data_IF_401441001932
#
_entry.id   IF_401441001932
#
_cell.length_a   1.000
_cell.length_b   1.000
_cell.length_c   1.000
_cell.angle_alpha   90.00
_cell.angle_beta   90.00
_cell.angle_gamma   90.00
#
_symmetry.space_group_name_H-M   'P 1'
#
loop_
_entity.id
_entity.type
_entity.pdbx_description
1 polymer ?
#
# COMPACT_ATOMS: atom_id res chain seq x y z
N UNK A 1 -15.44 5.89 4.21
CA UNK A 1 -16.28 4.97 5.13
C UNK A 1 -15.46 4.37 5.96
N UNK A 2 -15.88 4.55 6.81
CA UNK A 2 -14.85 4.19 8.51
C UNK A 2 -14.37 2.54 8.13
N UNK A 3 -13.42 2.58 8.44
CA UNK A 3 -12.94 0.91 8.37
C UNK A 3 -12.32 0.84 9.75
N UNK A 4 -11.97 -0.74 10.32
CA UNK A 4 -11.19 -1.27 11.20
C UNK A 4 -9.66 -1.44 10.48
N UNK A 5 -8.40 -0.97 11.10
CA UNK A 5 -6.81 -1.45 10.37
C UNK A 5 -7.06 -2.60 11.51
N UNK A 6 -6.34 -4.08 10.67
CA UNK A 6 -5.64 -5.00 11.11
C UNK A 6 -4.32 -5.14 10.40
N UNK A 7 -3.22 -4.45 11.36
CA UNK A 7 -2.19 -4.49 11.13
C UNK A 7 -0.96 -5.43 11.41
N UNK A 8 -0.83 -6.47 10.42
CA UNK A 8 -0.04 -7.39 11.01
C UNK A 8 1.46 -7.09 10.79
N UNK A 9 2.22 -8.11 11.97
CA UNK A 9 3.92 -7.55 11.86
C UNK A 9 4.64 -8.44 10.85
N UNK A 10 5.63 -7.68 11.04
CA UNK A 10 6.86 -8.14 9.84
C UNK A 10 6.63 -7.65 8.50
N UNK A 11 7.80 -7.87 7.61
CA UNK A 11 7.64 -7.29 6.48
C UNK A 11 8.51 -7.82 5.70
N UNK A 12 8.61 -8.10 4.32
CA UNK A 12 9.67 -8.69 3.06
C UNK A 12 10.80 -7.61 2.90
N UNK A 13 10.07 -6.52 2.94
CA UNK A 13 10.87 -5.41 2.93
C UNK A 13 11.77 -4.58 3.87
N UNK A 14 12.70 -3.30 4.10
CA UNK A 14 12.92 -2.52 5.20
C UNK A 14 13.09 -0.96 4.90
N UNK A 15 12.07 -0.45 4.00
CA UNK A 15 12.45 0.71 3.87
C UNK A 15 12.87 1.65 4.33
N UNK A 16 13.64 2.52 4.19
CA UNK A 16 14.05 3.39 5.20
C UNK A 16 13.59 4.68 5.48
N UNK A 17 12.36 4.90 5.18
CA UNK A 17 11.42 6.18 5.10
C UNK A 17 10.38 4.97 5.69
N UNK A 18 9.79 3.82 6.57
CA UNK A 18 8.76 3.28 6.59
C UNK A 18 8.40 3.71 7.95
N UNK A 19 6.91 4.22 8.09
CA UNK A 19 6.76 4.90 9.22
C UNK A 19 5.62 4.19 10.17
N UNK A 20 6.05 2.49 9.61
CA UNK A 20 5.51 1.35 10.60
C UNK A 20 6.60 0.82 11.40
N UNK A 21 6.73 0.47 12.65
CA UNK A 21 7.30 -0.19 13.46
C UNK A 21 6.59 -1.84 13.32
N UNK A 22 6.84 -2.17 12.13
CA UNK A 22 6.61 -3.70 12.16
C UNK A 22 7.68 -4.92 12.93
N UNK A 23 8.18 -4.54 13.49
CA UNK A 23 9.13 -5.02 14.79
C UNK A 23 8.53 -5.28 16.00
N UNK A 24 7.65 -4.38 16.21
CA UNK A 24 6.54 -4.28 17.38
C UNK A 24 5.57 -4.75 17.27
N UNK A 25 4.87 -5.92 17.50
CA UNK A 25 3.67 -6.78 17.59
C UNK A 25 3.70 -7.40 19.10
N UNK A 26 2.32 -7.54 19.47
CA UNK A 26 1.98 -8.78 20.19
C UNK A 26 1.16 -10.44 19.37
N UNK A 27 1.72 -11.53 19.88
CA UNK A 27 0.68 -12.69 19.31
C UNK A 27 -0.96 -12.54 19.99
N UNK A 28 -1.64 -12.75 18.82
CA UNK A 28 -3.38 -12.76 19.36
C UNK A 28 -3.68 -14.45 18.72
N UNK A 29 -4.75 -14.90 19.07
CA UNK A 29 -5.27 -15.28 18.49
C UNK A 29 -6.15 -15.59 17.30
N UNK A 30 -6.53 -16.48 16.28
CA UNK A 30 -7.55 -15.43 15.55
C UNK A 30 -8.90 -15.55 16.14
N UNK A 31 -9.36 -16.16 17.17
CA UNK A 31 -10.72 -15.72 17.97
C UNK A 31 -10.56 -14.57 19.06
N UNK A 32 -8.93 -13.50 19.20
CA UNK A 32 -8.84 -12.49 20.00
C UNK A 32 -8.90 -11.49 18.54
N UNK A 33 -8.29 -11.78 17.70
CA UNK A 33 -8.93 -10.63 16.43
C UNK A 33 -9.93 -10.66 16.06
N UNK A 34 -10.79 -11.69 15.82
CA UNK A 34 -12.26 -11.66 15.69
C UNK A 34 -13.08 -10.49 16.40
N UNK A 35 -13.47 -11.04 17.91
CA UNK A 35 -13.78 -10.01 18.79
C UNK A 35 -13.49 -8.76 18.77
N UNK A 36 -12.34 -8.54 18.91
CA UNK A 36 -11.37 -7.32 19.02
C UNK A 36 -12.04 -6.36 17.71
N UNK A 37 -12.45 -6.81 16.58
CA UNK A 37 -12.76 -6.19 15.48
C UNK A 37 -14.38 -6.23 15.20
N UNK A 38 -15.10 -7.55 16.35
CA UNK A 38 -16.42 -7.06 15.79
C UNK A 38 -17.00 -6.04 17.17
N UNK A 39 -15.71 -6.15 18.64
CA UNK A 39 -16.18 -4.98 19.00
C UNK A 39 -16.15 -3.32 18.54
N UNK A 40 -15.13 -3.30 17.67
CA UNK A 40 -14.87 -2.01 16.75
C UNK A 40 -16.19 -1.46 15.78
N UNK A 41 -16.94 -2.71 15.51
CA UNK A 41 -18.17 -2.52 14.91
C UNK A 41 -18.25 -1.39 13.53
N UNK A 42 -16.93 -2.00 12.81
CA UNK A 42 -16.88 -1.51 10.87
C UNK A 42 -17.34 -2.98 10.56
N UNK A 43 -17.89 -2.97 8.99
CA UNK A 43 -17.69 -3.66 8.36
C UNK A 43 -16.88 -3.68 6.74
N UNK A 44 -15.96 -2.96 7.39
CA UNK A 44 -14.99 -2.94 6.72
C UNK A 44 -13.78 -3.32 6.97
N UNK A 45 -12.50 -4.11 6.69
CA UNK A 45 -11.55 -4.22 7.33
C UNK A 45 -10.22 -3.78 6.19
N UNK A 46 -9.02 -3.38 6.52
CA UNK A 46 -8.02 -2.77 5.80
C UNK A 46 -6.79 -3.87 6.73
N UNK A 47 -6.27 -5.12 5.71
CA UNK A 47 -5.56 -5.54 6.01
C UNK A 47 -3.91 -5.10 5.57
N UNK A 48 -3.47 -4.79 6.34
CA UNK A 48 -1.55 -3.90 6.46
C UNK A 48 -1.35 -4.64 6.96
N UNK A 49 0.40 -4.34 7.13
CA UNK A 49 1.49 -4.69 8.33
C UNK A 49 2.45 -3.66 8.12
N UNK A 50 3.21 -4.47 8.23
CA UNK A 50 4.80 -4.97 7.62
C UNK A 50 3.97 -5.09 6.10
N UNK A 51 4.41 -6.68 5.63
CA UNK A 51 3.66 -7.02 4.34
C UNK A 51 2.77 -8.42 4.71
N UNK A 52 1.46 -7.88 4.65
CA UNK A 52 0.10 -8.71 4.94
C UNK A 52 0.44 -9.78 3.91
N UNK A 53 0.72 -9.90 2.73
CA UNK A 53 0.54 -11.23 1.68
C UNK A 53 1.88 -11.57 1.81
N UNK A 54 2.50 -11.94 2.46
CA UNK A 54 3.43 -12.79 3.11
C UNK A 54 3.61 -13.03 4.38
N UNK A 55 2.40 -12.80 5.14
CA UNK A 55 2.60 -13.21 6.35
C UNK A 55 1.41 -14.87 6.29
N UNK A 56 2.55 -15.80 7.44
CA UNK A 56 1.87 -17.25 6.91
C UNK A 56 0.33 -17.43 8.04
N UNK A 57 -0.28 -18.25 6.96
CA UNK A 57 -1.88 -18.38 7.02
C UNK A 57 -3.14 -17.40 7.13
N UNK A 58 -2.84 -16.22 6.24
CA UNK A 58 -3.13 -15.04 6.26
C UNK A 58 -4.55 -15.51 5.51
N UNK A 59 -4.44 -16.28 4.78
CA UNK A 59 -6.19 -16.99 3.97
C UNK A 59 -6.87 -17.53 5.34
N UNK A 60 -6.46 -18.08 6.59
CA UNK A 60 -7.38 -18.24 7.77
C UNK A 60 -7.83 -17.08 7.94
N UNK A 61 -7.39 -16.26 8.40
CA UNK A 61 -7.72 -14.75 9.06
C UNK A 61 -8.73 -14.40 7.81
N UNK A 62 -8.63 -14.23 6.15
CA UNK A 62 -9.37 -13.69 5.25
C UNK A 62 -11.06 -14.38 5.04
N UNK A 63 -10.72 -15.68 5.12
CA UNK A 63 -11.85 -16.75 5.48
C UNK A 63 -12.53 -16.71 6.52
N UNK A 64 -12.21 -16.03 7.62
CA UNK A 64 -12.82 -16.05 9.03
C UNK A 64 -13.57 -14.38 9.16
N UNK A 65 -13.14 -13.71 8.16
CA UNK A 65 -13.35 -12.22 8.08
C UNK A 65 -14.36 -12.56 7.38
N UNK A 66 -14.52 -12.90 5.73
CA UNK A 66 -15.82 -13.34 4.48
C UNK A 66 -16.59 -14.06 5.00
N UNK A 67 -16.27 -15.08 5.89
CA UNK A 67 -17.78 -15.89 6.81
C UNK A 67 -18.36 -14.93 7.71
N UNK A 68 -17.83 -14.33 7.97
CA UNK A 68 -19.07 -12.89 9.02
C UNK A 68 -19.63 -11.57 7.95
N UNK A 69 -19.36 -11.48 6.57
CA UNK A 69 -19.42 -10.41 5.66
C UNK A 69 -18.72 -9.26 5.62
N UNK A 70 -17.32 -9.13 6.33
CA UNK A 70 -17.18 -7.88 6.18
C UNK A 70 -16.31 -7.99 4.68
N UNK A 71 -16.37 -6.37 4.15
CA UNK A 71 -15.30 -6.21 3.20
C UNK A 71 -14.14 -6.45 3.16
N UNK A 72 -13.26 -6.76 2.61
CA UNK A 72 -11.60 -6.34 2.68
C UNK A 72 -10.90 -6.08 1.84
N UNK A 73 -10.32 -4.94 2.63
CA UNK A 73 -9.23 -4.54 1.74
C UNK A 73 -7.93 -4.76 2.14
N UNK A 74 -6.45 -5.18 1.13
CA UNK A 74 -5.51 -5.14 1.47
C UNK A 74 -4.83 -3.83 0.83
N UNK A 75 -3.54 -3.29 1.84
CA UNK A 75 -2.42 -3.18 1.67
C UNK A 75 -1.27 -3.60 1.26
N UNK A 76 -1.05 -3.75 0.11
CA UNK A 76 0.32 -4.67 -0.19
C UNK A 76 1.56 -3.72 -0.73
N UNK A 77 2.45 -4.28 -1.11
CA UNK A 77 3.74 -3.83 -1.43
C UNK A 77 3.73 -4.36 -3.19
N UNK A 78 3.26 -5.38 -3.22
CA UNK A 78 2.80 -6.42 -4.85
C UNK A 78 3.74 -6.86 -5.64
N UNK A 79 4.87 -7.07 -4.37
CA UNK A 79 5.64 -8.49 -4.70
C UNK A 79 5.19 -9.79 -4.49
N UNK A 80 4.10 -10.02 -3.76
CA UNK A 80 3.76 -11.58 -3.68
C UNK A 80 2.27 -11.46 -3.90
N UNK A 81 2.23 -12.61 -4.24
CA UNK A 81 0.39 -12.66 -4.75
C UNK A 81 -0.64 -12.22 -3.46
N UNK A 82 -1.58 -11.40 -4.04
CA UNK A 82 -2.87 -11.06 -2.70
C UNK A 82 -3.70 -12.48 -2.86
N UNK A 83 -4.00 -12.94 -1.11
CA UNK A 83 -4.64 -13.91 -1.35
C UNK A 83 -5.84 -13.56 -2.06
N UNK A 84 -6.69 -15.00 -1.77
CA UNK A 84 -8.16 -15.17 -2.92
C UNK A 84 -9.01 -14.51 -1.41
N UNK A 85 -9.99 -14.17 -2.16
CA UNK A 85 -11.28 -13.07 -0.65
C UNK A 85 -10.66 -11.63 -0.56
N UNK A 86 -10.41 -11.10 -1.11
CA UNK A 86 -10.10 -9.89 -0.68
C UNK A 86 -10.90 -8.87 -1.52
N UNK A 87 -11.74 -8.36 -1.42
CA UNK A 87 -12.45 -7.45 -2.21
C UNK A 87 -12.20 -6.21 -2.95
N UNK A 88 -10.83 -5.23 -2.25
CA UNK A 88 -10.09 -4.05 -2.68
C UNK A 88 -8.63 -4.30 -2.66
N UNK A 89 -7.78 -3.97 -3.92
CA UNK A 89 -6.11 -4.33 -3.75
C UNK A 89 -5.36 -2.65 -3.68
N UNK A 90 -4.86 -2.48 -2.75
CA UNK A 90 -4.35 -1.41 -2.96
C UNK A 90 -2.88 -1.83 -3.22
N UNK A 91 -1.97 -1.63 -4.47
CA UNK A 91 -0.50 -2.33 -4.00
C UNK A 91 0.08 -0.43 -4.10
N UNK A 92 1.12 -0.99 -3.29
CA UNK A 92 2.15 0.44 -3.27
C UNK A 92 3.31 -0.01 -3.36
N UNK A 93 3.78 -0.06 -4.43
CA UNK A 93 5.22 -0.56 -5.71
C UNK A 93 6.16 0.50 -4.34
N UNK A 94 7.71 -0.09 -4.57
CA UNK A 94 8.91 0.65 -3.32
C UNK A 94 9.64 0.86 -4.64
N UNK A 95 9.96 2.39 -4.74
CA UNK A 95 11.15 2.21 -5.75
C UNK A 95 12.70 2.29 -4.86
N UNK A 96 12.59 2.24 -3.95
CA UNK A 96 13.73 1.82 -3.43
C UNK A 96 14.12 0.27 -2.68
N UNK A 97 13.15 -0.50 -3.87
CA UNK A 97 13.63 -1.72 -4.23
C UNK A 97 12.99 -2.42 -5.47
N UNK A 98 13.34 -0.90 -6.43
CA UNK A 98 12.90 -1.58 -8.01
C UNK A 98 13.46 -2.96 -8.36
N UNK A 99 14.48 -3.29 -8.37
CA UNK A 99 14.92 -4.31 -8.49
C UNK A 99 14.04 -6.01 -8.65
N UNK A 100 13.34 -5.98 -7.50
CA UNK A 100 12.35 -6.74 -6.73
C UNK A 100 11.04 -6.84 -7.80
N UNK A 101 10.94 -5.91 -8.63
CA UNK A 101 9.68 -5.67 -9.39
C UNK A 101 9.99 -6.08 -10.48
N UNK A 102 11.10 -6.59 -10.90
CA UNK A 102 11.80 -7.16 -12.84
C UNK A 102 10.63 -8.26 -12.52
N UNK A 103 11.12 -9.23 -11.81
CA UNK A 103 10.10 -10.66 -11.78
C UNK A 103 8.87 -10.41 -11.44
N UNK A 104 7.80 -9.82 -11.06
CA UNK A 104 6.88 -9.65 -10.82
C UNK A 104 6.04 -9.45 -12.33
N UNK A 105 5.11 -10.54 -12.70
CA UNK A 105 4.34 -10.66 -13.76
C UNK A 105 3.16 -9.59 -13.42
N UNK A 106 2.34 -9.53 -14.79
CA UNK A 106 0.99 -8.63 -14.75
C UNK A 106 -0.01 -9.08 -13.92
N UNK A 107 -0.34 -8.46 -13.24
CA UNK A 107 -1.31 -8.07 -11.85
C UNK A 107 -2.71 -6.70 -12.49
N UNK A 108 -3.81 -7.56 -11.49
CA UNK A 108 -4.57 -6.76 -11.28
C UNK A 108 -4.24 -6.00 -9.60
N UNK A 109 -4.82 -4.32 -9.44
CA UNK A 109 -5.22 -3.56 -8.85
C UNK A 109 -6.20 -3.15 -8.80
N UNK A 110 -6.53 -2.84 -7.40
CA UNK A 110 -8.07 -1.25 -7.71
C UNK A 110 -7.52 -0.01 -7.90
N UNK A 111 -6.12 0.30 -7.25
CA UNK A 111 -5.54 1.19 -6.79
C UNK A 111 -3.81 0.91 -6.98
N UNK A 112 -3.22 1.57 -7.46
CA UNK A 112 -1.63 1.68 -7.17
C UNK A 112 -1.60 3.48 -6.43
N UNK A 113 -0.60 3.18 -5.48
CA UNK A 113 0.33 4.46 -4.79
C UNK A 113 0.92 4.71 -4.28
N UNK A 114 2.11 4.91 -5.52
CA UNK A 114 3.12 4.95 -5.27
C UNK A 114 4.14 6.28 -4.46
N UNK A 115 5.05 5.92 -2.97
CA UNK A 115 5.35 7.17 -2.47
C UNK A 115 6.91 7.50 -3.42
N UNK A 116 6.42 8.68 -3.75
CA UNK A 116 7.63 9.70 -3.99
C UNK A 116 9.03 9.89 -3.29
N UNK A 117 9.75 8.95 -3.47
CA UNK A 117 10.91 8.73 -2.65
C UNK A 117 12.68 8.50 -3.39
N UNK A 118 12.68 9.25 -4.52
CA UNK A 118 13.18 9.44 -5.50
C UNK A 118 14.14 11.04 -4.58
N UNK A 119 15.62 11.32 -5.06
CA UNK A 119 15.97 12.56 -5.07
C UNK A 119 16.80 12.67 -6.20
N UNK A 120 17.09 14.12 -6.44
CA UNK A 120 17.69 14.66 -8.40
C UNK A 120 18.30 14.48 -9.32
N UNK A 121 18.99 12.98 -8.01
CA UNK A 121 20.06 12.51 -8.89
C UNK A 121 19.66 11.16 -9.46
N UNK A 122 18.42 10.54 -8.84
CA UNK A 122 18.33 9.59 -9.63
C UNK A 122 16.30 9.63 -9.66
N UNK A 123 16.13 10.87 -10.62
CA UNK A 123 15.30 11.41 -10.77
C UNK A 123 14.43 11.01 -12.23
N UNK A 124 15.44 10.75 -13.10
CA UNK A 124 15.01 10.06 -14.44
C UNK A 124 14.79 8.25 -14.25
N UNK A 125 15.37 7.94 -13.55
CA UNK A 125 15.41 6.32 -13.32
C UNK A 125 13.94 6.16 -12.36
N UNK A 126 13.65 6.78 -11.48
CA UNK A 126 12.14 6.86 -11.18
C UNK A 126 11.00 7.01 -12.26
N UNK A 127 11.35 8.40 -13.05
CA UNK A 127 9.95 8.61 -14.07
C UNK A 127 9.95 7.13 -14.60
N UNK A 128 11.25 6.66 -15.30
CA UNK A 128 11.51 5.28 -15.70
C UNK A 128 10.50 4.16 -15.30
N UNK A 129 11.24 3.77 -14.40
CA UNK A 129 10.42 2.93 -13.42
C UNK A 129 9.08 3.01 -13.33
N UNK A 130 8.51 4.21 -13.51
CA UNK A 130 6.60 4.47 -12.92
C UNK A 130 6.34 3.95 -14.37
N UNK A 131 7.14 3.87 -15.37
CA UNK A 131 6.60 3.32 -16.50
C UNK A 131 6.49 1.84 -16.82
N UNK A 132 7.46 1.77 -16.19
CA UNK A 132 7.58 -0.11 -16.03
C UNK A 132 6.63 -0.65 -14.80
N UNK A 133 6.20 0.12 -13.96
CA UNK A 133 5.44 -0.48 -13.35
C UNK A 133 3.76 -0.45 -13.64
N UNK A 134 3.37 0.46 -15.05
CA UNK A 134 2.13 0.63 -15.36
C UNK A 134 2.24 -0.17 -16.45
N UNK A 135 3.14 -1.21 -16.67
CA UNK A 135 3.01 -2.31 -17.56
C UNK A 135 2.80 -3.93 -16.47
N UNK A 136 3.20 -3.51 -15.47
CA UNK A 136 3.14 -4.57 -14.47
C UNK A 136 2.03 -4.35 -13.84
N UNK A 137 1.06 -3.35 -13.58
CA UNK A 137 0.05 -3.80 -12.36
C UNK A 137 -1.03 -2.95 -13.57
N UNK A 138 -2.16 -3.63 -13.49
CA UNK A 138 -3.37 -3.02 -14.54
C UNK A 138 -4.27 -2.70 -13.16
N UNK A 139 -4.42 -1.33 -13.16
CA UNK A 139 -5.18 -0.22 -12.55
C UNK A 139 -6.02 0.22 -13.07
N UNK A 140 -7.29 1.17 -12.58
CA UNK A 140 -8.03 1.89 -13.18
C UNK A 140 -7.46 3.39 -11.92
N UNK A 141 -6.91 3.09 -10.94
CA UNK A 141 -6.38 4.35 -10.58
C UNK A 141 -5.04 4.62 -9.63
N UNK A 142 -4.33 5.38 -10.02
CA UNK A 142 -3.14 5.62 -10.22
C UNK A 142 -2.29 7.19 -9.09
N UNK A 143 -1.79 6.99 -8.48
CA UNK A 143 -1.41 7.79 -7.03
C UNK A 143 -0.17 7.83 -6.99
N UNK A 144 0.49 8.91 -6.66
CA UNK A 144 1.57 9.87 -6.00
C UNK A 144 1.25 10.31 -5.12
N UNK A 145 1.69 9.84 -3.31
CA UNK A 145 1.72 9.61 -2.46
C UNK A 145 3.22 10.59 -1.90
N UNK A 146 3.33 11.84 -1.35
CA UNK A 146 4.06 12.22 -0.58
C UNK A 146 5.02 11.35 0.23
N UNK A 147 6.18 11.56 0.23
CA UNK A 147 7.22 11.00 1.35
C UNK A 147 7.64 11.94 2.05
N UNK A 148 7.10 11.36 3.82
CA UNK A 148 7.36 12.20 4.84
C UNK A 148 8.87 11.71 5.27
N UNK A 149 9.23 12.79 5.68
CA UNK A 149 11.00 12.24 6.27
C UNK A 149 10.83 13.55 7.53
N UNK A 150 11.30 13.23 8.58
CA UNK A 150 11.75 14.45 9.50
C UNK A 150 10.50 15.39 9.48
N UNK A 151 9.25 15.01 9.74
CA UNK A 151 8.03 15.50 9.77
C UNK A 151 7.64 16.46 8.92
N UNK A 152 8.55 16.40 7.73
CA UNK A 152 7.92 17.31 6.39
C UNK A 152 7.86 16.50 5.45
N UNK A 153 6.69 16.92 4.70
CA UNK A 153 6.12 15.91 3.18
C UNK A 153 6.59 16.70 2.23
N UNK A 154 7.45 16.13 0.86
CA UNK A 154 7.25 16.12 -0.51
C UNK A 154 6.64 16.69 -1.51
N UNK A 155 5.20 17.38 -0.49
CA UNK A 155 4.12 17.72 -1.32
C UNK A 155 4.16 18.50 -2.81
N UNK A 156 5.31 19.70 -2.65
CA UNK A 156 5.40 20.53 -3.52
C UNK A 156 5.82 19.90 -5.20
N UNK A 157 6.95 18.57 -4.66
CA UNK A 157 7.65 17.68 -5.74
C UNK A 157 7.00 17.02 -5.98
N UNK A 158 5.95 16.20 -5.12
CA UNK A 158 5.25 15.26 -5.73
C UNK A 158 4.28 16.04 -6.92
N UNK A 159 3.53 16.92 -6.36
CA UNK A 159 2.33 17.58 -7.49
C UNK A 159 3.16 18.17 -8.10
N UNK A 160 4.64 18.84 -8.56
CA UNK A 160 5.24 18.63 -10.13
C UNK A 160 5.22 17.39 -10.94
N UNK A 161 5.87 16.52 -10.27
CA UNK A 161 5.58 15.20 -11.10
C UNK A 161 4.59 14.87 -11.64
N UNK A 162 3.61 15.12 -10.69
CA UNK A 162 1.75 14.65 -11.40
C UNK A 162 1.94 15.30 -12.77
N UNK A 163 2.10 16.60 -12.26
CA UNK A 163 1.81 17.57 -13.31
C UNK A 163 2.61 17.60 -14.51
N UNK A 164 3.84 16.93 -14.60
CA UNK A 164 4.85 16.43 -15.51
C UNK A 164 4.07 15.42 -16.31
N UNK A 165 4.00 13.91 -15.53
CA UNK A 165 3.22 12.54 -16.07
C UNK A 165 1.79 12.92 -16.59
N UNK A 166 0.90 13.64 -16.39
CA UNK A 166 -0.28 13.81 -16.87
C UNK A 166 -0.16 15.22 -17.91
N UNK A 167 0.57 15.89 -18.07
CA UNK A 167 0.95 16.43 -19.32
C UNK A 167 1.54 15.95 -20.41
N UNK A 168 2.48 14.78 -20.39
CA UNK A 168 2.78 14.06 -20.82
C UNK A 168 1.46 13.20 -22.11
N UNK A 169 0.02 12.95 -21.26
CA UNK A 169 -1.01 12.33 -21.86
C UNK A 169 -0.25 10.75 -22.37
N UNK A 170 0.27 10.42 -21.68
CA UNK A 170 1.40 8.87 -22.19
C UNK A 170 1.09 8.32 -20.45
N UNK A 171 0.34 7.06 -20.96
CA UNK A 171 0.28 6.68 -19.43
C UNK A 171 -1.28 6.41 -18.88
N UNK A 172 -0.97 6.40 -17.64
CA UNK A 172 -3.11 6.41 -16.78
C UNK A 172 -2.24 8.17 -16.03
N UNK A 173 -3.77 8.30 -15.75
CA UNK A 173 -3.66 9.30 -15.01
C UNK A 173 -3.33 9.63 -13.60
N UNK A 174 -2.29 10.40 -13.36
CA UNK A 174 -1.73 10.22 -12.04
C UNK A 174 -2.59 10.97 -10.76
N UNK A 175 -2.90 10.81 -9.91
CA UNK A 175 -3.94 11.59 -8.43
C UNK A 175 -3.07 11.80 -7.57
N UNK A 176 -2.80 12.99 -6.36
CA UNK A 176 -2.30 13.27 -5.01
C UNK A 176 -2.99 12.09 -4.34
N UNK A 177 -2.14 11.59 -3.57
CA UNK A 177 -2.59 10.90 -2.70
C UNK A 177 -2.17 11.65 -1.04
N UNK A 178 -2.93 12.28 -0.36
CA UNK A 178 -2.28 12.91 0.90
C UNK A 178 -2.51 11.64 1.85
N UNK A 179 -1.60 11.55 2.80
CA UNK A 179 -1.36 10.98 4.29
C UNK A 179 -2.12 11.85 5.32
N UNK A 180 -3.83 11.82 5.18
CA UNK A 180 -4.38 13.04 5.82
C UNK A 180 -4.36 12.73 7.29
N UNK A 181 -4.65 11.68 7.41
CA UNK A 181 -4.22 10.68 9.31
C UNK A 181 -2.89 11.68 9.74
N UNK A 182 -1.42 11.54 9.02
CA UNK A 182 -0.53 12.30 9.49
C UNK A 182 -1.21 14.11 9.19
N UNK A 183 -0.97 14.31 8.69
CA UNK A 183 -2.10 15.89 8.33
C UNK A 183 -2.92 16.31 9.90
N UNK A 184 -3.74 15.29 9.68
CA UNK A 184 -4.67 15.67 10.93
C UNK A 184 -4.20 15.05 12.46
N UNK A 185 -2.80 14.83 12.89
CA UNK A 185 -2.43 14.45 13.63
C UNK A 185 -3.03 13.20 14.63
N UNK A 186 -3.37 12.17 13.91
CA UNK A 186 -4.20 11.12 14.21
C UNK A 186 -3.49 9.83 13.83
N UNK A 187 -3.04 8.43 14.21
CA UNK A 187 -2.74 7.19 14.22
C UNK A 187 -3.94 6.52 13.81
#
# INVERSE_FOLDING_TARGET
MPATFVRLGRCNLACGWCDTNYNSFGLKSLSEILQIVEDLGQSNIILTGGEPSVHPNVELLIEAFKSRGYYLCIETNGISDVPEGIDYIAISPKYCYKERYEKVGLRYADEIRIVVDFNETNREDFLNWLQDINEKFNSKKYYLSPLEHDGSMNIQQTIKIIGELNGLKIGPRWELSLQTHKLAGIE
#
